data_IF_633280166604
#
_entry.id   IF_633280166604
#
_cell.length_a   1.000
_cell.length_b   1.000
_cell.length_c   1.000
_cell.angle_alpha   90.00
_cell.angle_beta   90.00
_cell.angle_gamma   90.00
#
_symmetry.space_group_name_H-M   'P 1'
#
loop_
_entity.id
_entity.type
_entity.pdbx_description
1 polymer ?
#
# COMPACT_ATOMS: atom_id res chain seq x y z
N UNK A 1 -48.88 1.60 5.94
CA UNK A 1 -47.88 2.33 5.46
C UNK A 1 -46.19 0.96 5.70
N UNK A 2 -46.02 0.60 4.77
CA UNK A 2 -44.57 -0.01 4.82
C UNK A 2 -43.80 0.24 4.56
N UNK A 3 -42.73 0.39 5.38
CA UNK A 3 -41.66 1.32 5.71
C UNK A 3 -40.88 0.50 4.85
N UNK A 4 -40.48 1.02 3.89
CA UNK A 4 -39.23 0.33 3.07
C UNK A 4 -38.28 0.24 3.57
N UNK A 5 -37.58 -1.05 4.14
CA UNK A 5 -36.18 -0.92 4.97
C UNK A 5 -35.00 -0.74 3.56
N UNK A 6 -34.57 0.58 3.92
CA UNK A 6 -33.99 1.03 2.80
C UNK A 6 -32.47 -0.11 2.91
N UNK A 7 -32.15 -0.89 2.37
CA UNK A 7 -30.71 -1.80 2.87
C UNK A 7 -29.65 -0.92 2.32
N UNK A 8 -29.37 0.09 3.21
CA UNK A 8 -28.03 0.97 3.35
C UNK A 8 -26.81 -0.08 3.06
N UNK A 9 -25.89 0.25 1.55
CA UNK A 9 -25.05 -0.29 1.14
C UNK A 9 -23.75 -0.47 2.28
N UNK A 10 -23.35 -1.89 2.93
CA UNK A 10 -22.57 -1.77 4.19
C UNK A 10 -21.53 -1.24 4.49
N UNK A 11 -21.18 0.30 3.87
CA UNK A 11 -19.89 0.60 4.02
C UNK A 11 -19.09 0.38 5.22
N UNK A 12 -19.96 0.11 6.25
CA UNK A 12 -19.08 -0.57 7.94
C UNK A 12 -18.42 -1.69 7.17
N UNK A 13 -19.18 -2.59 6.58
CA UNK A 13 -18.48 -3.81 6.46
C UNK A 13 -16.97 -3.77 5.53
N UNK A 14 -17.02 -3.24 4.57
CA UNK A 14 -16.10 -2.82 3.62
C UNK A 14 -14.74 -2.65 4.59
N UNK A 15 -15.38 -1.12 5.49
CA UNK A 15 -14.28 -0.20 5.86
C UNK A 15 -13.85 -1.42 7.48
N UNK A 16 -14.10 -2.04 7.37
CA UNK A 16 -13.86 -3.63 8.90
C UNK A 16 -13.19 -4.29 7.78
N UNK A 17 -13.29 -5.07 6.76
CA UNK A 17 -12.28 -4.87 5.33
C UNK A 17 -10.99 -4.70 5.31
N UNK A 18 -10.97 -3.63 4.90
CA UNK A 18 -9.74 -2.54 4.59
C UNK A 18 -8.83 -2.38 6.09
N UNK A 19 -9.55 -2.35 7.14
CA UNK A 19 -9.12 -2.25 8.11
C UNK A 19 -8.43 -3.23 8.86
N UNK A 20 -8.56 -4.54 8.91
CA UNK A 20 -7.98 -5.75 8.96
C UNK A 20 -7.06 -6.45 8.08
N UNK A 21 -7.48 -6.00 6.72
CA UNK A 21 -6.20 -5.99 6.00
C UNK A 21 -5.05 -4.83 6.52
N UNK A 22 -5.02 -3.56 6.46
CA UNK A 22 -4.36 -2.70 7.02
C UNK A 22 -3.53 -3.04 8.45
N UNK A 23 -3.97 -3.90 9.52
CA UNK A 23 -3.60 -4.64 10.93
C UNK A 23 -2.32 -5.81 10.02
N UNK A 24 -3.25 -6.86 9.03
CA UNK A 24 -2.30 -7.39 8.86
C UNK A 24 -0.76 -7.05 7.75
N UNK A 25 -0.81 -6.14 7.13
CA UNK A 25 0.28 -5.18 6.81
C UNK A 25 1.12 -4.92 7.88
N UNK A 26 0.66 -4.34 9.18
CA UNK A 26 1.53 -4.17 10.58
C UNK A 26 2.05 -5.24 11.12
N UNK A 27 1.49 -6.65 10.95
CA UNK A 27 1.85 -8.13 11.52
C UNK A 27 2.96 -8.35 10.56
N UNK A 28 3.07 -8.57 8.93
CA UNK A 28 3.54 -9.08 8.50
C UNK A 28 5.10 -8.25 8.01
N UNK A 29 5.17 -6.85 8.53
CA UNK A 29 6.45 -5.73 8.61
C UNK A 29 6.93 -6.44 9.93
N UNK A 30 6.53 -6.78 10.80
CA UNK A 30 7.25 -7.49 11.87
C UNK A 30 7.33 -8.81 12.12
N UNK A 31 7.09 -9.81 10.97
CA UNK A 31 7.76 -10.63 10.86
C UNK A 31 9.08 -11.55 10.52
N UNK A 32 9.86 -11.96 11.12
CA UNK A 32 11.62 -12.01 10.58
C UNK A 32 11.58 -12.50 9.23
N UNK A 33 11.20 -11.66 7.89
CA UNK A 33 11.25 -12.06 6.70
C UNK A 33 11.53 -11.38 5.91
N UNK A 34 12.64 -11.89 5.02
CA UNK A 34 13.84 -11.61 4.07
C UNK A 34 12.84 -10.04 3.37
N UNK A 35 13.74 -8.90 3.11
CA UNK A 35 12.65 -7.33 3.16
C UNK A 35 12.08 -8.18 1.57
N UNK A 36 12.60 -8.21 0.54
CA UNK A 36 12.24 -8.49 -0.42
C UNK A 36 10.60 -9.55 -0.32
N UNK A 37 10.85 -10.44 0.45
CA UNK A 37 9.38 -10.75 0.87
C UNK A 37 8.24 -10.06 1.34
N UNK A 38 8.95 -9.50 2.41
CA UNK A 38 8.19 -8.90 2.93
C UNK A 38 7.65 -7.67 2.18
N UNK A 39 7.88 -6.76 1.27
CA UNK A 39 7.89 -5.58 -0.02
C UNK A 39 6.66 -6.44 -1.26
N UNK A 40 7.02 -7.77 -1.46
CA UNK A 40 6.34 -8.64 -2.40
C UNK A 40 4.95 -8.62 -1.46
N UNK A 41 4.62 -9.08 -0.50
CA UNK A 41 3.57 -9.25 0.68
C UNK A 41 2.81 -7.65 0.77
N UNK A 42 3.57 -6.58 0.80
CA UNK A 42 2.81 -5.45 1.40
C UNK A 42 2.48 -5.33 0.07
N UNK A 43 2.85 -5.10 -0.98
CA UNK A 43 2.14 -4.86 -2.45
C UNK A 43 1.23 -5.68 -2.66
N UNK A 44 0.76 -7.18 -2.61
CA UNK A 44 -0.29 -8.02 -2.67
C UNK A 44 -1.22 -7.37 -1.92
N UNK A 45 -1.15 -7.02 -1.01
CA UNK A 45 -2.03 -6.54 0.50
C UNK A 45 -2.49 -5.18 -0.08
N UNK A 46 -1.73 -4.50 -0.81
CA UNK A 46 -2.17 -3.13 -1.21
C UNK A 46 -3.04 -2.98 -2.49
N UNK A 47 -2.70 -4.39 -3.42
CA UNK A 47 -3.31 -4.46 -4.13
C UNK A 47 -4.94 -4.77 -4.20
N UNK A 48 -4.86 -5.62 -3.31
CA UNK A 48 -6.13 -6.33 -2.41
C UNK A 48 -6.86 -5.45 -2.03
N UNK A 49 -6.57 -4.27 -1.21
CA UNK A 49 -7.25 -3.15 -0.85
C UNK A 49 -7.99 -2.34 -2.00
N UNK A 50 -6.99 -2.44 -3.22
CA UNK A 50 -7.59 -1.17 -4.16
C UNK A 50 -8.48 -2.25 -5.40
N UNK A 51 -8.50 -3.41 -5.28
CA UNK A 51 -9.53 -4.48 -5.53
C UNK A 51 -10.59 -4.68 -4.81
N UNK A 52 -10.56 -4.31 -3.61
CA UNK A 52 -11.92 -4.19 -2.95
C UNK A 52 -12.78 -3.38 -2.87
N UNK A 53 -11.64 -1.96 -2.88
CA UNK A 53 -12.12 -0.94 -3.13
C UNK A 53 -13.04 -0.60 -4.61
N UNK A 54 -12.30 -1.24 -5.49
CA UNK A 54 -12.72 -0.97 -7.24
C UNK A 54 -14.48 -1.92 -6.66
N UNK A 55 -14.21 -3.31 -6.82
CA UNK A 55 -15.56 -4.02 -6.15
C UNK A 55 -16.81 -3.46 -5.77
N UNK A 56 -16.48 -2.91 -4.59
CA UNK A 56 -17.71 -2.44 -4.16
C UNK A 56 -17.87 -1.00 -3.58
N UNK A 57 -16.54 0.36 -4.04
CA UNK A 57 -16.87 1.41 -4.77
C UNK A 57 -17.56 2.12 -6.10
N UNK A 58 -16.83 0.54 -6.89
CA UNK A 58 -17.16 1.55 -8.43
C UNK A 58 -18.20 0.54 -9.10
N UNK A 59 -18.70 -0.35 -8.56
CA UNK A 59 -19.66 -1.50 -9.21
C UNK A 59 -20.90 -1.26 -9.25
N UNK A 60 -21.36 0.38 -8.33
CA UNK A 60 -22.75 0.64 -8.66
C UNK A 60 -22.76 1.80 -9.48
N UNK A 61 -22.57 1.58 -10.91
CA UNK A 61 -22.58 2.41 -12.29
C UNK A 61 -23.21 3.56 -12.26
N UNK A 62 -23.79 4.19 -11.48
CA UNK A 62 -24.65 6.17 -11.92
C UNK A 62 -24.08 7.43 -11.27
N UNK A 63 -23.62 7.00 -9.76
CA UNK A 63 -23.19 9.04 -9.40
C UNK A 63 -21.55 8.67 -8.41
N UNK A 64 -20.69 8.15 -8.90
CA UNK A 64 -19.13 7.48 -8.68
C UNK A 64 -17.99 8.33 -8.93
N UNK A 65 -18.47 9.34 -9.55
CA UNK A 65 -16.88 10.39 -10.23
C UNK A 65 -16.52 10.53 -8.87
N UNK A 66 -17.02 10.92 -7.83
CA UNK A 66 -16.34 11.63 -6.64
C UNK A 66 -15.60 10.98 -5.85
N UNK A 67 -16.45 9.74 -5.62
CA UNK A 67 -15.72 8.58 -4.89
C UNK A 67 -14.54 7.70 -5.16
N UNK A 68 -14.53 7.69 -6.66
CA UNK A 68 -13.35 7.12 -7.14
C UNK A 68 -12.47 8.40 -7.57
N UNK A 69 -12.44 9.55 -7.44
CA UNK A 69 -11.54 10.43 -7.66
C UNK A 69 -10.93 10.25 -6.16
N UNK A 70 -11.95 10.33 -5.07
CA UNK A 70 -11.24 10.07 -3.91
C UNK A 70 -10.10 8.75 -3.43
N UNK A 71 -10.57 7.70 -4.80
CA UNK A 71 -9.82 6.34 -4.65
C UNK A 71 -8.76 6.32 -5.46
N UNK A 72 -8.90 7.16 -6.70
CA UNK A 72 -7.57 7.43 -7.31
C UNK A 72 -6.41 8.37 -7.08
N UNK A 73 -6.93 9.23 -6.01
CA UNK A 73 -5.85 9.97 -5.57
C UNK A 73 -4.38 9.35 -4.59
N UNK A 74 -5.02 8.45 -4.10
CA UNK A 74 -3.99 8.07 -2.98
C UNK A 74 -3.20 6.99 -4.41
N UNK A 75 -3.89 6.70 -5.17
CA UNK A 75 -2.94 5.75 -5.88
C UNK A 75 -2.21 6.43 -6.76
N UNK A 76 -2.53 7.63 -7.62
CA UNK A 76 -1.49 8.51 -8.02
C UNK A 76 -0.42 8.89 -7.31
N UNK A 77 -0.36 9.31 -5.84
CA UNK A 77 0.37 9.37 -5.17
C UNK A 77 1.49 8.76 -4.78
N UNK A 78 1.07 7.20 -4.70
CA UNK A 78 1.76 6.44 -4.00
C UNK A 78 2.56 5.72 -5.76
N UNK A 79 2.30 6.09 -7.40
CA UNK A 79 2.72 6.36 -8.15
C UNK A 79 3.83 7.22 -8.05
N UNK A 80 3.76 8.17 -7.72
CA UNK A 80 4.30 9.18 -7.47
C UNK A 80 5.65 9.15 -6.68
N UNK A 81 5.56 8.67 -5.52
CA UNK A 81 6.32 8.44 -4.12
C UNK A 81 7.07 7.04 -4.96
N UNK A 82 6.67 6.11 -5.58
CA UNK A 82 7.56 4.93 -6.12
C UNK A 82 8.76 5.35 -7.41
N UNK A 83 8.44 6.75 -8.12
CA UNK A 83 9.36 7.23 -8.97
C UNK A 83 9.90 8.11 -8.26
N UNK A 84 9.75 8.75 -7.19
CA UNK A 84 11.04 9.68 -6.30
C UNK A 84 11.45 8.78 -5.25
N UNK A 85 11.39 7.66 -4.87
CA UNK A 85 11.76 6.93 -4.39
C UNK A 85 12.58 5.82 -4.43
N UNK A 86 12.55 5.51 -5.78
CA UNK A 86 13.42 4.48 -6.58
C UNK A 86 14.77 5.35 -6.64
N UNK A 87 14.89 6.12 -7.64
CA UNK A 87 16.27 7.17 -7.38
C UNK A 87 16.71 7.03 -6.08
N UNK A 88 16.10 7.62 -5.32
CA UNK A 88 16.94 7.80 -3.61
C UNK A 88 17.05 6.31 -3.13
N UNK A 89 16.49 5.40 -3.44
CA UNK A 89 16.59 4.11 -2.97
C UNK A 89 17.89 3.35 -3.21
N UNK A 90 18.19 3.48 -4.75
CA UNK A 90 19.54 3.22 -5.47
C UNK A 90 20.60 3.96 -5.46
N UNK A 91 20.47 5.09 -4.95
CA UNK A 91 21.41 6.48 -4.23
C UNK A 91 22.14 5.95 -2.66
N UNK A 92 21.06 5.60 -2.20
CA UNK A 92 21.31 4.96 -0.29
C UNK A 92 22.17 3.48 -0.41
N UNK A 93 21.58 2.71 -1.48
CA UNK A 93 21.82 1.04 -1.41
C UNK A 93 23.48 1.59 -2.01
N UNK A 94 23.96 2.44 -3.09
CA UNK A 94 25.03 2.81 -3.87
C UNK A 94 26.37 3.43 -2.33
N UNK A 95 25.53 4.17 -2.01
CA UNK A 95 26.30 4.81 -0.30
C UNK A 95 26.62 3.83 0.72
N UNK A 96 25.58 2.96 0.93
CA UNK A 96 25.60 1.90 2.20
C UNK A 96 27.11 1.06 1.56
N UNK A 97 26.75 0.68 0.18
CA UNK A 97 28.36 -0.37 -0.38
C UNK A 97 29.46 0.36 -0.08
N UNK A 98 29.25 1.70 -0.27
CA UNK A 98 30.17 2.93 -0.27
C UNK A 98 31.19 2.95 0.76
N UNK A 99 30.49 2.72 2.40
CA UNK A 99 30.60 3.38 3.46
C UNK A 99 31.01 1.77 3.81
N UNK A 100 30.81 0.79 3.70
CA UNK A 100 31.11 -0.54 3.89
C UNK A 100 32.44 -0.78 3.25
N UNK A 101 32.34 -0.79 2.13
CA UNK A 101 33.85 -0.89 1.20
C UNK A 101 35.34 -0.34 2.21
N UNK A 102 34.83 1.20 2.72
CA UNK A 102 35.09 1.87 3.18
C UNK A 102 35.79 1.95 4.21
N UNK A 103 34.90 1.17 5.27
CA UNK A 103 35.56 0.67 6.71
C UNK A 103 36.15 -0.60 6.75
N UNK A 104 36.20 -0.87 5.79
CA UNK A 104 37.18 -2.49 5.27
C UNK A 104 38.21 -2.44 4.71
N UNK A 105 38.95 -1.47 4.40
CA UNK A 105 40.11 -1.24 3.92
C UNK A 105 41.10 -0.88 5.19
N UNK A 106 41.84 -1.96 5.73
CA UNK A 106 42.87 -1.60 6.52
C UNK A 106 43.71 -0.04 6.48
N UNK A 107 43.52 1.17 7.46
CA UNK A 107 44.38 2.05 7.60
C UNK A 107 45.66 1.61 7.02
N UNK A 108 46.33 1.96 5.64
CA UNK A 108 47.03 1.62 5.01
C UNK A 108 48.45 2.62 6.11
N UNK A 109 48.64 1.93 6.85
CA UNK A 109 49.70 2.89 7.70
C UNK A 109 51.13 2.14 6.86
#
# INVERSE_FOLDING_TARGET
MATTEHKHPNYMAIFWYLAILTVIEIAVIYMPLAKFTIGVLLCALALGKATLVAMYFMHLKFETRTLGMVAVTPLVIATLLIFVLLPDGFAVMKRTVGVKAATTEPAKH
#
